data_IF_061503742237
#
_entry.id   IF_061503742237
#
_cell.length_a   1.000
_cell.length_b   1.000
_cell.length_c   1.000
_cell.angle_alpha   90.00
_cell.angle_beta   90.00
_cell.angle_gamma   90.00
#
_symmetry.space_group_name_H-M   'P 1'
#
loop_
_entity.id
_entity.type
_entity.pdbx_description
1 polymer ?
#
# COMPACT_ATOMS: atom_id res chain seq x y z
N UNK A 1 5.59 33.46 17.64
CA UNK A 1 5.04 32.86 16.31
C UNK A 1 5.47 31.79 15.77
N UNK A 2 5.09 30.64 15.71
CA UNK A 2 5.81 29.23 15.30
C UNK A 2 5.45 29.39 14.06
N UNK A 3 6.72 30.00 13.01
CA UNK A 3 6.72 29.63 11.57
C UNK A 3 6.84 28.44 11.39
N UNK A 4 6.01 27.58 10.87
CA UNK A 4 6.56 26.61 10.36
C UNK A 4 7.69 26.94 8.69
N UNK A 5 8.65 25.98 9.17
CA UNK A 5 10.18 26.11 7.83
C UNK A 5 9.44 25.72 6.65
N UNK A 6 9.52 26.48 5.95
CA UNK A 6 9.06 26.10 4.18
C UNK A 6 8.63 24.91 3.67
N UNK A 7 10.22 23.97 4.30
CA UNK A 7 10.41 23.15 3.52
C UNK A 7 9.47 22.12 4.71
N UNK A 8 9.61 21.88 5.69
CA UNK A 8 8.87 21.02 6.71
C UNK A 8 7.37 21.40 5.86
N UNK A 9 6.92 22.64 5.82
CA UNK A 9 5.97 22.49 5.45
C UNK A 9 5.40 21.78 4.19
N UNK A 10 6.18 21.77 3.34
CA UNK A 10 5.73 21.20 1.80
C UNK A 10 5.88 19.31 2.32
N UNK A 11 6.84 18.99 2.91
CA UNK A 11 6.92 17.58 4.00
C UNK A 11 5.27 17.26 4.52
N UNK A 12 5.02 18.23 5.24
CA UNK A 12 3.64 17.80 5.82
C UNK A 12 2.50 17.33 5.20
N UNK A 13 2.58 18.41 3.61
CA UNK A 13 1.60 18.28 3.03
C UNK A 13 1.38 17.42 2.22
N UNK A 14 2.72 17.18 2.04
CA UNK A 14 2.72 15.12 0.80
C UNK A 14 2.45 14.43 2.17
N UNK A 15 2.68 13.91 3.30
CA UNK A 15 2.55 12.97 4.38
C UNK A 15 1.35 13.33 4.69
N UNK A 16 -0.03 14.55 4.94
CA UNK A 16 -1.34 14.79 4.78
C UNK A 16 -2.01 14.35 3.47
N UNK A 17 -1.74 14.72 2.42
CA UNK A 17 -2.44 13.99 1.11
C UNK A 17 -2.32 12.37 1.28
N UNK A 18 -0.91 11.50 1.47
CA UNK A 18 -0.90 10.57 1.18
C UNK A 18 -1.48 9.60 2.39
N UNK A 19 -1.44 10.24 3.62
CA UNK A 19 -2.47 9.44 4.69
C UNK A 19 -3.95 9.76 4.71
N UNK A 20 -4.64 10.75 3.51
CA UNK A 20 -5.65 11.00 3.29
C UNK A 20 -6.35 9.52 2.13
N UNK A 21 -5.23 9.26 1.05
CA UNK A 21 -5.46 8.28 -0.06
C UNK A 21 -5.34 7.16 0.89
N UNK A 22 -4.38 6.61 1.95
CA UNK A 22 -4.26 5.38 2.52
C UNK A 22 -5.59 5.34 3.35
N UNK A 23 -6.36 6.63 4.10
CA UNK A 23 -7.51 6.57 4.98
C UNK A 23 -8.75 5.76 4.04
N UNK A 24 -8.99 6.36 2.57
CA UNK A 24 -9.75 6.18 1.80
C UNK A 24 -9.74 4.95 1.67
N UNK A 25 -8.39 4.31 0.95
CA UNK A 25 -8.33 2.74 0.65
C UNK A 25 -8.25 2.04 1.96
N UNK A 26 -8.04 2.59 3.15
CA UNK A 26 -8.47 1.56 4.33
C UNK A 26 -10.07 1.65 4.43
N UNK A 27 -10.80 2.19 4.07
CA UNK A 27 -12.38 2.29 4.22
C UNK A 27 -12.84 1.25 3.40
N UNK A 28 -12.48 1.12 1.93
CA UNK A 28 -13.10 0.33 1.37
C UNK A 28 -12.41 -0.55 1.38
N UNK A 29 -11.43 -1.06 1.85
CA UNK A 29 -10.81 -2.47 1.83
C UNK A 29 -11.22 -3.08 3.20
N UNK A 30 -11.52 -2.87 4.28
CA UNK A 30 -12.41 -2.83 5.54
C UNK A 30 -13.88 -3.21 5.24
N UNK A 31 -14.21 -2.69 4.21
CA UNK A 31 -15.57 -2.93 3.47
C UNK A 31 -15.85 -3.73 2.93
N UNK A 32 -14.32 -4.18 2.27
CA UNK A 32 -14.95 -5.50 1.00
C UNK A 32 -14.85 -6.62 2.04
N UNK A 33 -13.49 -6.56 2.72
CA UNK A 33 -13.81 -7.50 3.95
C UNK A 33 -14.62 -8.00 4.93
N UNK A 34 -15.34 -7.02 5.42
CA UNK A 34 -16.97 -7.18 5.78
C UNK A 34 -17.87 -7.80 5.35
N UNK A 35 -18.06 -7.35 3.72
CA UNK A 35 -19.19 -7.73 2.54
C UNK A 35 -18.89 -9.43 2.10
N UNK A 36 -17.56 -9.38 1.64
CA UNK A 36 -16.95 -10.22 0.58
C UNK A 36 -15.44 -10.52 1.27
N UNK A 37 -15.37 -11.89 2.39
CA UNK A 37 -14.00 -11.35 2.67
C UNK A 37 -13.18 -12.29 1.57
N UNK A 38 -13.83 -13.84 1.49
CA UNK A 38 -13.31 -14.73 0.39
C UNK A 38 -12.42 -14.15 -0.75
N UNK A 39 -13.51 -13.28 -1.18
CA UNK A 39 -13.41 -13.15 -2.97
C UNK A 39 -12.16 -11.46 -2.59
N UNK A 40 -12.04 -11.05 -1.59
CA UNK A 40 -10.90 -9.72 -1.51
C UNK A 40 -9.58 -10.46 -1.09
N UNK A 41 -9.89 -11.72 -0.20
CA UNK A 41 -8.57 -12.02 0.19
C UNK A 41 -7.69 -12.85 -1.21
N UNK A 42 -8.41 -13.46 -1.84
CA UNK A 42 -8.33 -13.89 -3.48
C UNK A 42 -7.57 -12.93 -4.03
N UNK A 43 -8.31 -11.70 -4.33
CA UNK A 43 -7.96 -10.59 -4.77
C UNK A 43 -6.70 -10.17 -4.42
N UNK A 44 -6.26 -9.79 -2.87
CA UNK A 44 -4.95 -10.14 -2.61
C UNK A 44 -3.78 -10.62 -2.86
N UNK A 45 -4.28 -11.78 -2.71
CA UNK A 45 -3.34 -13.46 -3.03
C UNK A 45 -2.91 -13.09 -4.83
N UNK A 46 -3.81 -12.65 -5.57
CA UNK A 46 -3.50 -12.44 -6.74
C UNK A 46 -2.39 -11.34 -6.96
N UNK A 47 -2.98 -10.51 -6.70
CA UNK A 47 -2.32 -9.12 -6.99
C UNK A 47 -0.97 -9.43 -5.73
N UNK A 48 -0.65 -9.82 -4.71
CA UNK A 48 0.84 -10.47 -4.62
C UNK A 48 1.72 -11.37 -5.41
N UNK A 49 0.89 -12.30 -5.81
CA UNK A 49 1.70 -13.01 -7.06
C UNK A 49 2.25 -12.47 -8.06
N UNK A 50 1.50 -11.47 -9.20
CA UNK A 50 1.76 -10.27 -9.78
C UNK A 50 3.01 -9.48 -9.79
N UNK A 51 2.91 -9.20 -7.85
CA UNK A 51 4.08 -8.35 -7.64
C UNK A 51 5.77 -9.16 -7.52
N UNK A 52 5.26 -10.67 -7.39
CA UNK A 52 6.58 -11.34 -6.95
C UNK A 52 6.80 -11.65 -8.37
N UNK A 53 6.01 -12.06 -9.65
CA UNK A 53 6.55 -12.03 -10.97
C UNK A 53 7.16 -10.86 -11.88
N UNK A 54 7.10 -9.89 -11.16
CA UNK A 54 7.80 -8.58 -11.99
C UNK A 54 7.38 -7.58 -11.56
N UNK A 55 7.07 -6.81 -10.66
CA UNK A 55 7.45 -5.23 -9.61
C UNK A 55 8.04 -4.71 -10.93
N UNK A 56 6.98 -3.54 -11.47
CA UNK A 56 7.41 -2.33 -12.14
C UNK A 56 8.11 -2.94 -13.19
N UNK A 57 7.95 -4.29 -13.92
CA UNK A 57 8.09 -4.43 -15.20
C UNK A 57 7.42 -3.54 -16.42
N UNK A 58 6.55 -2.96 -15.99
CA UNK A 58 5.98 -2.17 -16.79
C UNK A 58 4.91 -0.93 -16.46
N UNK A 59 5.79 0.55 -16.56
CA UNK A 59 5.12 1.77 -16.19
C UNK A 59 6.13 2.26 -14.96
N UNK A 60 5.53 1.44 -13.37
CA UNK A 60 5.84 2.11 -12.21
C UNK A 60 7.14 1.58 -11.47
N UNK A 61 7.98 2.40 -10.98
CA UNK A 61 9.29 1.65 -10.70
C UNK A 61 10.27 1.11 -11.74
N UNK A 62 9.83 1.49 -13.24
CA UNK A 62 10.65 1.02 -14.45
C UNK A 62 12.43 2.06 -14.74
N UNK A 63 12.39 2.84 -13.69
CA UNK A 63 13.88 3.70 -13.05
C UNK A 63 14.62 2.68 -12.42
N UNK A 64 14.20 1.85 -11.60
CA UNK A 64 14.44 0.83 -10.36
C UNK A 64 15.89 0.34 -11.20
N UNK A 65 17.29 -0.73 -10.39
CA UNK A 65 17.63 -1.92 -10.17
C UNK A 65 16.86 -2.78 -10.34
N UNK A 66 17.57 -3.65 -10.79
CA UNK A 66 17.00 -4.89 -10.38
C UNK A 66 17.21 -5.60 -9.18
N UNK A 67 18.21 -5.29 -8.44
CA UNK A 67 18.46 -5.12 -6.72
C UNK A 67 17.29 -4.79 -6.19
N UNK A 68 17.21 -3.25 -6.64
CA UNK A 68 16.12 -1.76 -5.71
C UNK A 68 14.73 -2.72 -6.14
N UNK A 69 14.32 -3.20 -7.37
CA UNK A 69 12.89 -4.22 -7.52
C UNK A 69 12.64 -5.13 -6.47
N UNK A 70 14.06 -5.96 -6.47
CA UNK A 70 13.86 -7.03 -5.72
C UNK A 70 13.37 -6.56 -3.83
N UNK A 71 14.05 -5.69 -3.48
CA UNK A 71 14.10 -5.16 -2.44
C UNK A 71 12.33 -4.54 -2.23
N UNK A 72 12.19 -3.72 -2.81
CA UNK A 72 10.87 -3.15 -2.61
C UNK A 72 9.95 -4.37 -3.10
N UNK A 73 9.82 -5.04 -3.75
CA UNK A 73 8.87 -6.41 -4.16
C UNK A 73 8.80 -7.17 -2.65
N UNK A 74 9.77 -7.41 -2.00
CA UNK A 74 9.81 -8.15 -0.43
C UNK A 74 8.87 -7.16 0.63
N UNK A 75 9.10 -5.50 -0.01
CA UNK A 75 8.42 -4.74 1.20
C UNK A 75 6.91 -4.88 1.06
N UNK A 76 7.07 -4.86 -0.41
CA UNK A 76 5.38 -4.88 -0.74
C UNK A 76 4.46 -5.63 -0.20
N UNK A 77 4.94 -7.37 -0.66
CA UNK A 77 4.99 -8.81 -0.42
C UNK A 77 4.61 -8.67 1.35
N UNK A 78 5.24 -8.25 1.94
CA UNK A 78 5.30 -7.92 3.54
C UNK A 78 3.95 -7.50 4.17
N UNK A 79 3.79 -5.91 3.61
CA UNK A 79 2.70 -4.90 3.58
C UNK A 79 1.60 -5.35 3.39
N UNK A 80 1.62 -6.30 2.07
CA UNK A 80 -0.17 -6.72 1.92
C UNK A 80 -0.25 -8.21 2.76
N UNK A 81 1.02 -9.12 2.98
CA UNK A 81 0.60 -9.81 4.17
C UNK A 81 0.13 -9.35 5.12
N UNK A 82 0.16 -7.88 5.76
CA UNK A 82 0.00 -7.34 7.31
C UNK A 82 -1.19 -6.95 7.13
N UNK A 83 -1.91 -6.53 5.89
CA UNK A 83 -2.80 -5.83 5.59
C UNK A 83 -4.12 -6.82 5.21
N UNK A 84 -4.14 -7.70 5.22
CA UNK A 84 -4.76 -8.92 5.12
C UNK A 84 -4.96 -9.48 6.67
N UNK A 85 -4.24 -9.51 7.56
CA UNK A 85 -4.18 -9.78 8.84
C UNK A 85 -4.85 -8.77 9.67
N UNK A 86 -4.52 -7.06 9.64
CA UNK A 86 -5.28 -6.18 10.10
C UNK A 86 -6.57 -6.46 9.32
N UNK A 87 -7.08 -6.09 8.50
CA UNK A 87 -8.19 -6.85 7.62
C UNK A 87 -9.42 -7.31 8.04
N UNK A 88 -8.79 -8.73 8.49
CA UNK A 88 -9.43 -9.79 9.07
C UNK A 88 -9.60 -9.00 10.77
N UNK A 89 -8.81 -8.75 11.41
CA UNK A 89 -9.26 -8.45 12.62
C UNK A 89 -10.16 -7.17 12.75
N UNK A 90 -10.35 -6.52 12.17
CA UNK A 90 -11.20 -5.33 11.53
C UNK A 90 -12.63 -5.88 11.16
N UNK A 91 -12.48 -6.68 10.24
CA UNK A 91 -13.73 -7.74 10.04
C UNK A 91 -14.43 -7.98 11.32
N UNK A 92 -14.12 -8.32 12.38
CA UNK A 92 -14.74 -8.83 13.33
C UNK A 92 -16.21 -10.03 12.93
#
# INVERSE_FOLDING_TARGET
MDDVDPERAVMIRLRARLAVVERAAWFGFAHAMRTQPAETEAYIAAERAKCAEGFGSRGWAADLTTAERAMLGAEVDAGLAQLIEDGQAEAG
#
